data_IF_930322462373
#
_entry.id   IF_930322462373
#
_cell.length_a   1.000
_cell.length_b   1.000
_cell.length_c   1.000
_cell.angle_alpha   90.00
_cell.angle_beta   90.00
_cell.angle_gamma   90.00
#
_symmetry.space_group_name_H-M   'P 1'
#
loop_
_entity.id
_entity.type
_entity.pdbx_description
1 polymer ?
#
# COMPACT_ATOMS: atom_id res chain seq x y z
N UNK A 1 -1.74 1.99 10.34
CA UNK A 1 -1.38 2.49 9.11
C UNK A 1 -1.90 4.00 9.10
N UNK A 2 -0.88 4.82 8.52
CA UNK A 2 -1.41 6.32 8.47
C UNK A 2 -0.72 6.77 7.38
N UNK A 3 -1.51 7.47 6.17
CA UNK A 3 -1.16 8.20 4.92
C UNK A 3 -0.14 9.30 5.32
N UNK A 4 0.99 9.41 4.71
CA UNK A 4 1.76 10.81 4.74
C UNK A 4 1.85 11.49 3.49
N UNK A 5 0.75 12.49 2.84
CA UNK A 5 1.05 13.25 2.07
C UNK A 5 2.23 14.51 1.93
N UNK A 6 2.87 14.28 0.86
CA UNK A 6 4.15 15.33 0.41
C UNK A 6 3.70 15.78 -0.51
N UNK A 7 2.28 16.57 -1.15
CA UNK A 7 2.04 17.10 -1.91
C UNK A 7 2.32 16.19 -3.28
N UNK A 8 3.51 16.21 -3.81
CA UNK A 8 4.06 15.36 -4.69
C UNK A 8 3.88 14.04 -4.65
N UNK A 9 4.11 13.29 -3.73
CA UNK A 9 3.85 12.05 -3.60
C UNK A 9 3.02 11.59 -1.94
N UNK A 10 2.89 10.44 -1.88
CA UNK A 10 2.57 9.97 -0.45
C UNK A 10 3.36 8.62 -0.30
N UNK A 11 3.27 8.34 1.51
CA UNK A 11 3.82 7.44 1.49
C UNK A 11 2.96 6.76 2.85
N UNK A 12 3.15 5.72 3.37
CA UNK A 12 2.36 5.08 4.28
C UNK A 12 3.49 4.27 5.41
N UNK A 13 2.63 4.43 6.57
CA UNK A 13 3.59 4.30 8.12
C UNK A 13 2.56 3.68 8.89
N UNK A 14 3.16 3.40 9.88
CA UNK A 14 2.54 2.23 10.91
C UNK A 14 1.87 1.04 10.57
N UNK A 15 2.43 0.36 9.68
CA UNK A 15 2.50 -0.80 9.47
C UNK A 15 3.35 -1.84 8.92
N UNK A 16 4.69 -1.22 9.57
CA UNK A 16 6.16 -2.03 9.40
C UNK A 16 5.99 -3.78 10.02
N UNK A 17 4.92 -3.46 11.03
CA UNK A 17 4.89 -4.76 11.82
C UNK A 17 4.02 -6.42 10.53
N UNK A 18 3.14 -5.33 10.01
CA UNK A 18 2.19 -6.28 8.91
C UNK A 18 3.10 -6.36 7.62
N UNK A 19 3.97 -5.74 7.33
CA UNK A 19 4.80 -5.69 6.20
C UNK A 19 6.22 -6.80 6.90
N UNK A 20 6.45 -6.35 7.77
CA UNK A 20 7.54 -7.52 8.20
C UNK A 20 6.76 -9.04 8.30
N UNK A 21 5.48 -9.12 8.82
CA UNK A 21 4.59 -10.62 9.14
C UNK A 21 4.66 -11.09 7.29
N UNK A 22 4.31 -9.70 6.45
CA UNK A 22 4.55 -10.28 4.99
C UNK A 22 5.32 -11.54 4.63
N UNK A 23 7.11 -10.90 5.13
CA UNK A 23 8.16 -11.53 4.80
C UNK A 23 8.75 -11.22 3.60
N UNK A 24 7.98 -10.23 3.30
CA UNK A 24 8.96 -9.52 1.47
C UNK A 24 8.49 -8.23 2.03
N UNK A 25 9.21 -7.05 0.94
CA UNK A 25 8.99 -5.95 1.09
C UNK A 25 8.33 -5.69 -0.44
N UNK A 26 7.44 -5.20 -1.02
CA UNK A 26 6.80 -4.56 -2.54
C UNK A 26 7.50 -3.31 -2.50
N UNK A 27 8.50 -2.92 -2.81
CA UNK A 27 8.53 -1.04 -3.21
C UNK A 27 7.31 0.07 -4.34
N UNK A 28 6.88 0.71 -3.86
CA UNK A 28 5.91 1.25 -5.41
C UNK A 28 6.62 1.64 -6.12
N UNK A 29 6.19 0.82 -7.19
CA UNK A 29 6.74 1.00 -8.89
C UNK A 29 5.62 2.39 -9.78
N UNK A 30 5.94 2.87 -10.64
CA UNK A 30 5.17 3.69 -11.44
C UNK A 30 4.04 2.57 -12.38
N UNK A 31 2.70 2.90 -11.77
CA UNK A 31 1.62 2.03 -12.11
C UNK A 31 1.04 2.80 -13.30
N UNK A 32 0.24 2.12 -14.23
CA UNK A 32 -0.89 2.68 -14.86
C UNK A 32 -1.65 2.95 -14.38
N UNK A 33 -2.24 3.97 -14.08
CA UNK A 33 -4.02 4.21 -13.47
C UNK A 33 -5.40 3.23 -13.40
N UNK A 34 -5.46 2.45 -14.93
CA UNK A 34 -5.93 1.95 -15.48
C UNK A 34 -6.07 0.53 -15.09
N UNK A 35 -4.53 -0.25 -14.59
CA UNK A 35 -4.13 -1.31 -14.33
C UNK A 35 -4.80 -1.91 -12.87
N UNK A 36 -4.53 -0.91 -11.77
CA UNK A 36 -5.06 -1.46 -10.18
C UNK A 36 -5.94 -0.34 -9.81
N UNK A 37 -7.28 -0.63 -8.92
CA UNK A 37 -8.29 0.58 -8.18
C UNK A 37 -8.13 0.28 -6.52
N UNK A 38 -7.15 0.17 -6.09
CA UNK A 38 -7.16 -0.02 -4.86
C UNK A 38 -7.67 1.22 -4.22
N UNK A 39 -8.89 1.39 -3.42
CA UNK A 39 -9.34 2.73 -3.02
C UNK A 39 -8.96 2.80 -1.47
N UNK A 40 -9.04 3.95 -0.57
CA UNK A 40 -8.25 3.98 0.72
C UNK A 40 -9.21 2.83 1.69
N UNK A 41 -10.47 2.89 1.29
CA UNK A 41 -11.40 1.78 2.32
C UNK A 41 -10.71 0.09 1.76
N UNK A 42 -10.54 0.16 0.88
CA UNK A 42 -10.38 -1.51 0.61
C UNK A 42 -8.71 -1.33 1.02
N UNK A 43 -8.02 -0.81 0.76
CA UNK A 43 -6.66 -0.65 1.45
C UNK A 43 -6.71 -0.58 3.05
N UNK A 44 -7.43 -0.19 3.44
CA UNK A 44 -7.29 0.02 5.83
C UNK A 44 -8.26 -1.26 5.31
N UNK A 45 -9.26 -1.52 4.74
CA UNK A 45 -9.88 -3.40 5.23
C UNK A 45 -8.61 -4.04 5.40
N UNK A 46 -8.43 -4.57 3.81
CA UNK A 46 -6.54 -5.64 3.74
C UNK A 46 -5.83 -4.97 5.05
N UNK A 47 -5.79 -3.98 5.40
CA UNK A 47 -4.68 -3.32 6.48
C UNK A 47 -5.24 -4.14 7.93
N UNK A 48 -6.39 -3.49 8.12
CA UNK A 48 -7.59 -4.48 9.34
C UNK A 48 -7.38 -5.52 9.41
N UNK A 49 -8.02 -6.56 8.46
CA UNK A 49 -7.80 -7.78 8.52
C UNK A 49 -6.44 -8.59 8.42
N UNK A 50 -5.50 -8.04 7.75
CA UNK A 50 -4.18 -8.42 8.42
C UNK A 50 -3.59 -8.38 9.88
N UNK A 51 -4.38 -7.23 10.56
CA UNK A 51 -3.60 -6.59 11.88
C UNK A 51 -4.56 -7.65 12.84
N UNK A 52 -5.68 -7.82 12.57
CA UNK A 52 -6.88 -8.49 13.56
C UNK A 52 -6.24 -10.36 13.39
N UNK A 53 -5.77 -10.64 12.25
CA UNK A 53 -5.56 -12.19 12.14
C UNK A 53 -4.25 -12.27 12.60
N UNK A 54 -3.28 -11.85 11.92
CA UNK A 54 -1.66 -12.01 12.21
C UNK A 54 -1.52 -13.08 11.33
N UNK A 55 -2.30 -13.29 10.08
CA UNK A 55 -2.09 -14.29 9.00
C UNK A 55 -0.54 -13.36 7.90
N UNK A 56 0.25 -14.50 7.55
CA UNK A 56 1.08 -14.13 6.36
C UNK A 56 0.37 -13.81 5.12
N UNK A 57 -0.70 -14.99 4.77
CA UNK A 57 -1.30 -14.22 4.01
C UNK A 57 -2.19 -13.37 3.27
N UNK A 58 -2.99 -12.61 4.76
CA UNK A 58 -3.60 -11.27 4.60
C UNK A 58 -2.55 -10.44 4.28
N UNK A 59 -1.10 -10.46 5.26
CA UNK A 59 -0.17 -9.23 5.02
C UNK A 59 0.44 -9.34 4.07
N UNK A 60 0.57 -10.37 3.44
CA UNK A 60 1.40 -10.49 1.87
C UNK A 60 0.31 -9.81 0.81
N UNK A 61 -1.16 -10.12 1.12
CA UNK A 61 -2.29 -9.13 0.01
C UNK A 61 -1.91 -8.11 0.20
N UNK A 62 -2.24 -7.54 1.47
CA UNK A 62 -2.18 -6.03 2.03
C UNK A 62 -1.18 -5.31 1.47
N UNK A 63 0.20 -5.75 1.19
CA UNK A 63 1.71 -5.17 1.36
C UNK A 63 1.68 -5.38 -0.27
N UNK A 64 1.12 -6.04 -1.21
CA UNK A 64 0.73 -5.52 -2.43
C UNK A 64 -0.24 -4.64 -2.74
N UNK A 65 -1.35 -4.50 -2.17
CA UNK A 65 -2.48 -3.23 -2.85
C UNK A 65 -1.50 -2.30 -1.94
N UNK A 66 -1.25 -2.07 -1.10
CA UNK A 66 -0.22 -0.71 -0.66
C UNK A 66 0.89 -0.52 -1.61
N UNK A 67 1.40 -1.66 -2.07
CA UNK A 67 2.33 -0.83 -3.39
C UNK A 67 1.53 -0.39 -4.27
N UNK A 68 0.51 -1.01 -4.50
CA UNK A 68 -0.44 -0.37 -5.94
C UNK A 68 -0.72 0.84 -5.58
N UNK A 69 -1.21 1.20 -4.44
CA UNK A 69 -2.06 2.44 -4.27
C UNK A 69 -0.63 3.84 -4.11
N UNK A 70 0.07 3.25 -3.52
CA UNK A 70 1.24 4.35 -3.88
C UNK A 70 1.77 4.71 -4.94
N UNK A 71 1.78 3.36 -5.85
CA UNK A 71 2.16 3.80 -7.08
C UNK A 71 1.45 4.39 -8.20
N UNK A 72 0.12 3.96 -7.75
CA UNK A 72 -0.75 4.72 -8.30
C UNK A 72 -0.76 6.21 -8.42
N UNK A 73 -1.28 6.45 -6.67
CA UNK A 73 -1.18 8.12 -6.60
C UNK A 73 -0.32 8.76 -6.44
N UNK A 74 1.16 8.20 -6.37
CA UNK A 74 2.27 9.09 -7.20
C UNK A 74 2.70 9.49 -8.10
N UNK A 75 1.90 8.02 -8.83
CA UNK A 75 1.75 8.43 -10.78
C UNK A 75 1.00 9.14 -11.07
N UNK A 76 -0.41 9.33 -10.54
CA UNK A 76 -1.28 10.18 -11.24
C UNK A 76 -0.98 11.60 -10.68
N UNK A 77 0.14 12.07 -9.55
CA UNK A 77 0.77 13.52 -9.18
C UNK A 77 2.27 13.81 -9.90
N UNK A 78 2.37 12.50 -10.41
CA UNK A 78 3.52 12.94 -11.33
C UNK A 78 4.88 13.00 -10.76
N UNK A 79 4.85 12.15 -9.98
CA UNK A 79 5.70 11.87 -8.85
C UNK A 79 7.07 11.22 -9.51
N UNK A 80 6.42 9.68 -10.50
CA UNK A 80 7.35 9.31 -10.96
C UNK A 80 7.27 9.89 -12.47
N UNK A 81 9.13 10.37 -12.87
CA UNK A 81 9.73 11.00 -14.01
C UNK A 81 9.61 9.72 -15.14
#
# INVERSE_FOLDING_TARGET
MIIRDHGSHIDIEGDEEILKLAGFYHEPTKQNPEDTRYTYKELYWLFDRAWKTRKRDHAAIYSVARSCYIGRTNTERGYYK
#
